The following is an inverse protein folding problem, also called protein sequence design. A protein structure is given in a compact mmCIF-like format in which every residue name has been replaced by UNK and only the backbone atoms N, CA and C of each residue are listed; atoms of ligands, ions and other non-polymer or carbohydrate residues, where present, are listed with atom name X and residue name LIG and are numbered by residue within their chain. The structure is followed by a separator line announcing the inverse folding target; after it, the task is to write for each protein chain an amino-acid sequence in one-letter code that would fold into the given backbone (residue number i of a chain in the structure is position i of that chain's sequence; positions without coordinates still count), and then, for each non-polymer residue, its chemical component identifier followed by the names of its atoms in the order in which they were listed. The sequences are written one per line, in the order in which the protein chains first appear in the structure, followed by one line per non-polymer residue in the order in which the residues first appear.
data_IF_713612366651
#
_entry.id   IF_713612366651
#
_cell.length_a   1.000
_cell.length_b   1.000
_cell.length_c   1.000
_cell.angle_alpha   90.00
_cell.angle_beta   90.00
_cell.angle_gamma   90.00
#
_symmetry.space_group_name_H-M   'P 1'
#
loop_
_entity.id
_entity.type
_entity.pdbx_description
1 polymer ?
#
# COMPACT_ATOMS: atom_id res chain seq x y z
N UNK A 1 8.98 41.06 62.86
CA UNK A 1 9.08 41.25 60.69
C UNK A 1 8.62 39.72 60.26
N UNK A 2 7.37 39.53 60.04
CA UNK A 2 6.92 38.09 59.95
C UNK A 2 7.33 38.10 58.35
N UNK A 3 8.20 36.75 57.46
CA UNK A 3 7.99 36.41 56.63
C UNK A 3 7.14 35.42 56.59
N UNK A 4 6.00 35.40 55.66
CA UNK A 4 5.03 34.32 55.31
C UNK A 4 5.45 34.10 53.72
N UNK A 5 6.00 32.55 53.71
CA UNK A 5 5.86 32.14 53.03
C UNK A 5 4.58 31.49 51.91
N UNK A 6 4.46 31.96 51.17
CA UNK A 6 3.39 31.70 50.31
C UNK A 6 3.85 30.09 49.38
N UNK A 7 2.85 28.92 49.62
CA UNK A 7 3.11 28.01 48.66
C UNK A 7 2.43 27.98 47.73
N UNK A 8 2.77 27.68 46.85
CA UNK A 8 1.44 27.51 45.43
C UNK A 8 1.13 26.12 46.25
N UNK A 9 -0.47 26.55 45.83
CA UNK A 9 -1.30 25.22 45.60
C UNK A 9 -0.89 24.10 44.61
N UNK A 10 -0.52 23.11 44.80
CA UNK A 10 -0.69 21.96 43.61
C UNK A 10 -2.25 21.70 43.37
N UNK A 11 -2.50 21.94 42.13
CA UNK A 11 -3.84 21.71 41.77
C UNK A 11 -3.81 19.92 41.34
N UNK A 12 -4.33 18.90 41.69
CA UNK A 12 -4.04 17.59 41.56
C UNK A 12 -4.47 17.36 39.90
N UNK A 13 -3.64 17.03 39.38
CA UNK A 13 -4.02 16.68 37.25
C UNK A 13 -5.49 15.29 37.94
N UNK A 14 -6.59 15.73 37.90
CA UNK A 14 -7.23 14.23 37.75
C UNK A 14 -7.19 13.74 35.87
N UNK A 15 -5.92 12.73 35.99
CA UNK A 15 -6.01 11.66 35.08
C UNK A 15 -7.40 11.38 34.98
N UNK A 16 -7.88 11.52 34.22
CA UNK A 16 -9.39 11.05 33.05
C UNK A 16 -8.96 9.36 32.64
N UNK A 17 -7.91 8.73 33.46
CA UNK A 17 -8.34 7.20 32.81
C UNK A 17 -9.67 6.85 32.03
N UNK A 18 -10.06 7.14 31.02
CA UNK A 18 -11.36 6.55 30.26
C UNK A 18 -11.40 5.28 30.05
N UNK A 19 -12.46 4.54 30.92
CA UNK A 19 -12.48 3.12 30.49
C UNK A 19 -13.36 3.09 29.37
N UNK A 20 -12.74 3.03 28.43
CA UNK A 20 -12.72 2.64 26.85
C UNK A 20 -12.77 1.62 26.27
N UNK A 21 -11.68 0.82 27.18
CA UNK A 21 -11.33 -1.06 26.87
C UNK A 21 -12.58 -1.71 27.05
N UNK A 22 -13.45 -1.06 27.77
CA UNK A 22 -14.20 -2.68 28.39
C UNK A 22 -15.88 -3.60 27.82
N UNK A 23 -16.03 -2.10 27.02
CA UNK A 23 -16.99 -2.50 26.23
C UNK A 23 -16.85 -2.96 24.74
N UNK A 24 -15.46 -2.79 24.22
CA UNK A 24 -15.46 -3.82 22.92
C UNK A 24 -15.67 -5.52 23.09
N UNK A 25 -15.79 -6.24 23.84
CA UNK A 25 -16.04 -7.53 24.90
C UNK A 25 -17.25 -8.18 24.95
N UNK A 26 -18.15 -7.41 24.60
CA UNK A 26 -19.73 -7.71 24.75
C UNK A 26 -19.59 -7.53 23.22
N UNK A 27 -18.55 -8.42 22.52
CA UNK A 27 -19.35 -9.26 21.06
C UNK A 27 -20.09 -10.25 21.57
N UNK A 28 -21.29 -10.47 20.93
CA UNK A 28 -22.75 -10.54 21.09
C UNK A 28 -21.81 -11.74 19.84
N UNK A 29 -22.21 -13.33 20.29
CA UNK A 29 -21.48 -14.04 19.24
C UNK A 29 -21.95 -13.59 17.34
N UNK A 30 -21.30 -12.77 17.03
CA UNK A 30 -21.50 -12.59 15.46
C UNK A 30 -21.34 -14.41 14.90
N UNK A 31 -22.19 -14.86 14.62
CA UNK A 31 -21.85 -15.94 13.53
C UNK A 31 -20.92 -15.28 12.80
N UNK A 32 -19.35 -16.50 12.50
CA UNK A 32 -18.63 -16.09 11.26
C UNK A 32 -19.11 -16.91 10.52
N UNK A 33 -20.25 -16.69 9.69
CA UNK A 33 -20.88 -16.70 8.10
C UNK A 33 -20.44 -15.22 7.50
N UNK A 34 -19.41 -15.61 6.60
CA UNK A 34 -19.13 -14.40 5.71
C UNK A 34 -19.29 -12.64 5.79
N UNK A 35 -19.00 -12.76 7.45
CA UNK A 35 -18.43 -11.39 8.10
C UNK A 35 -17.63 -11.17 7.57
N UNK A 36 -17.03 -10.04 6.95
CA UNK A 36 -16.07 -9.78 5.63
C UNK A 36 -14.91 -9.31 6.92
N UNK A 37 -14.26 -9.92 7.75
CA UNK A 37 -13.84 -9.96 8.97
C UNK A 37 -12.07 -10.04 8.40
N UNK A 38 -11.35 -9.25 8.22
CA UNK A 38 -9.78 -9.65 7.45
C UNK A 38 -9.29 -9.59 8.76
N UNK A 39 -8.40 -11.02 8.33
CA UNK A 39 -6.73 -11.65 9.52
C UNK A 39 -6.16 -12.05 8.77
N UNK A 40 -4.90 -11.07 8.41
CA UNK A 40 -3.63 -11.56 7.82
C UNK A 40 -2.50 -10.99 8.12
N UNK A 41 -1.99 -12.52 9.08
CA UNK A 41 -0.89 -12.12 9.72
C UNK A 41 0.32 -12.09 8.39
N UNK A 42 1.54 -11.31 8.68
CA UNK A 42 2.78 -11.17 7.31
C UNK A 42 3.91 -11.41 8.36
N UNK A 43 5.12 -12.44 7.82
CA UNK A 43 6.13 -12.12 7.95
C UNK A 43 7.21 -11.52 7.11
N UNK A 44 7.54 -10.39 7.46
CA UNK A 44 7.99 -9.31 6.70
C UNK A 44 9.92 -9.58 6.14
N UNK A 45 10.32 -10.21 7.49
CA UNK A 45 11.39 -10.54 7.19
C UNK A 45 11.88 -11.31 8.50
N UNK A 46 13.14 -12.22 8.38
CA UNK A 46 13.36 -13.28 9.73
C UNK A 46 12.99 -12.41 11.08
N UNK A 47 12.71 -10.83 10.86
CA UNK A 47 12.81 -9.78 12.40
C UNK A 47 11.69 -9.49 12.26
N UNK A 48 10.77 -9.35 11.49
CA UNK A 48 9.69 -8.50 11.41
C UNK A 48 8.69 -9.01 10.91
N UNK A 49 7.13 -8.75 11.89
CA UNK A 49 5.82 -9.66 11.71
C UNK A 49 5.56 -8.26 11.59
N UNK A 50 4.03 -8.81 10.86
CA UNK A 50 3.05 -7.60 10.61
C UNK A 50 1.76 -8.59 11.11
N UNK A 51 0.53 -7.70 11.60
CA UNK A 51 -0.94 -8.04 11.40
C UNK A 51 -1.73 -7.29 10.78
N UNK A 52 -2.51 -7.40 9.99
CA UNK A 52 -3.40 -6.80 9.39
C UNK A 52 -4.77 -7.05 9.92
N UNK A 53 -5.74 -6.37 10.60
CA UNK A 53 -6.86 -6.68 10.76
C UNK A 53 -7.78 -5.75 10.37
N UNK A 54 -8.90 -6.14 10.12
CA UNK A 54 -9.99 -4.97 9.33
C UNK A 54 -11.45 -5.66 9.13
N UNK A 55 -12.38 -4.85 8.71
CA UNK A 55 -13.71 -5.32 8.08
C UNK A 55 -13.74 -5.10 6.96
N UNK A 56 -14.88 -5.73 6.22
CA UNK A 56 -15.36 -5.40 4.77
C UNK A 56 -16.47 -4.41 5.39
N UNK A 57 -16.84 -3.04 5.11
CA UNK A 57 -18.00 -2.88 5.18
C UNK A 57 -19.30 -2.99 4.29
N UNK A 58 -20.54 -2.91 5.29
CA UNK A 58 -21.96 -3.34 4.42
C UNK A 58 -22.07 -2.31 3.88
N UNK A 59 -21.72 -1.51 2.69
CA UNK A 59 -22.02 0.07 1.89
C UNK A 59 -22.41 -0.73 0.38
N UNK A 60 -22.74 0.05 -0.61
CA UNK A 60 -23.00 -0.38 -1.88
C UNK A 60 -21.33 -0.56 -2.82
N UNK A 61 -21.17 0.39 -2.26
CA UNK A 61 -19.14 0.27 -2.21
C UNK A 61 -18.61 -0.39 -1.66
N UNK A 62 -17.46 -0.93 -2.27
CA UNK A 62 -16.71 -2.18 -1.40
C UNK A 62 -15.60 -1.19 -0.13
N UNK A 63 -16.10 -1.18 0.67
CA UNK A 63 -15.11 -0.24 1.43
C UNK A 63 -14.90 -1.59 2.93
N UNK A 64 -13.21 -1.40 2.83
CA UNK A 64 -12.30 -2.41 3.67
C UNK A 64 -11.51 -1.04 4.41
N UNK A 65 -11.73 -1.72 5.59
CA UNK A 65 -11.24 -0.65 7.13
C UNK A 65 -10.54 -1.24 8.00
N UNK A 66 -9.15 -0.66 8.59
CA UNK A 66 -9.26 -2.21 9.58
C UNK A 66 -7.17 -1.01 10.23
N UNK A 67 -6.81 -1.89 11.19
CA UNK A 67 -5.50 -1.64 11.73
C UNK A 67 -4.60 -2.64 11.05
N UNK A 68 -3.16 -2.34 11.19
CA UNK A 68 -2.09 -2.98 11.06
C UNK A 68 -0.88 -2.30 12.19
N UNK A 69 -1.06 -3.78 12.51
CA UNK A 69 -0.01 -3.80 13.81
C UNK A 69 1.53 -4.39 13.15
N UNK A 70 2.59 -3.61 13.75
CA UNK A 70 4.20 -3.91 12.81
C UNK A 70 4.76 -4.92 14.10
N UNK A 71 5.77 -5.45 13.89
CA UNK A 71 6.80 -5.90 15.65
C UNK A 71 7.75 -5.70 15.09
N UNK A 72 9.05 -5.19 15.02
CA UNK A 72 10.17 -5.28 14.69
C UNK A 72 11.33 -5.66 15.41
N UNK A 73 12.28 -6.73 15.54
CA UNK A 73 13.12 -7.05 16.64
C UNK A 73 14.66 -6.53 16.41
N UNK A 74 15.55 -6.16 16.99
CA UNK A 74 16.78 -6.62 16.96
C UNK A 74 17.61 -7.76 16.77
N UNK A 75 19.02 -7.71 16.06
CA UNK A 75 19.58 -9.15 16.24
C UNK A 75 19.77 -9.93 17.44
N UNK A 76 19.60 -8.90 18.86
CA UNK A 76 19.13 -9.70 20.48
C UNK A 76 18.15 -10.11 20.20
N UNK A 77 17.12 -10.05 19.79
CA UNK A 77 15.48 -10.20 20.06
C UNK A 77 14.53 -9.43 20.89
N UNK A 78 15.25 -7.91 20.62
CA UNK A 78 14.43 -7.22 21.75
C UNK A 78 13.81 -6.15 20.73
N UNK A 79 12.48 -6.11 21.05
CA UNK A 79 11.80 -5.35 20.31
C UNK A 79 11.94 -4.24 20.18
N UNK A 80 12.10 -3.29 18.39
CA UNK A 80 12.82 -2.11 18.58
C UNK A 80 11.90 -1.23 18.11
N UNK A 81 10.76 -1.44 17.45
CA UNK A 81 9.38 -0.91 17.20
C UNK A 81 7.95 -1.54 16.85
N UNK A 82 7.15 -1.00 16.93
CA UNK A 82 5.03 -1.34 17.07
C UNK A 82 4.83 -0.26 16.10
N UNK A 83 4.82 -0.55 14.74
CA UNK A 83 4.43 0.00 14.07
C UNK A 83 2.81 0.20 14.12
N UNK A 84 2.13 1.12 14.46
CA UNK A 84 0.93 1.15 14.87
C UNK A 84 0.44 1.99 12.93
N UNK A 85 -0.51 1.14 12.13
CA UNK A 85 -0.83 1.89 11.37
C UNK A 85 -2.79 1.75 10.72
N UNK A 86 -3.19 3.01 10.86
CA UNK A 86 -4.80 2.21 10.04
C UNK A 86 -4.61 3.08 8.35
N UNK A 87 -5.42 1.70 8.22
CA UNK A 87 -5.52 1.54 6.69
C UNK A 87 -7.31 1.64 6.46
N UNK A 88 -7.87 2.46 4.92
CA UNK A 88 -8.68 1.81 4.48
C UNK A 88 -8.45 2.07 3.07
N UNK A 89 -9.06 1.11 2.13
CA UNK A 89 -9.12 1.02 0.95
C UNK A 89 -11.19 0.79 0.44
N UNK A 90 -10.92 1.81 -1.09
CA UNK A 90 -12.47 1.59 -1.53
C UNK A 90 -12.17 1.69 -3.02
N UNK A 91 -12.71 0.88 -3.65
CA UNK A 91 -12.69 0.63 -4.92
C UNK A 91 -14.45 1.29 -5.52
N UNK A 92 -13.77 2.24 -6.34
CA UNK A 92 -14.58 3.43 -6.45
C UNK A 92 -15.42 2.64 -7.76
N UNK A 93 -14.55 1.96 -9.14
CA UNK A 93 -15.03 1.72 -9.78
C UNK A 93 -14.48 0.09 -10.01
N UNK A 94 -15.74 -1.24 -10.85
CA UNK A 94 -15.15 -2.38 -11.06
C UNK A 94 -15.85 -2.41 -12.13
N UNK A 95 -15.30 -2.56 -13.50
CA UNK A 95 -16.13 -3.29 -14.51
C UNK A 95 -15.25 -4.60 -15.36
N UNK A 96 -15.95 -5.80 -15.49
CA UNK A 96 -15.46 -6.94 -16.15
C UNK A 96 -16.24 -7.43 -16.77
N UNK A 97 -16.01 -7.21 -18.27
CA UNK A 97 -16.85 -7.42 -19.36
C UNK A 97 -15.96 -7.84 -19.92
N UNK A 98 -16.45 -9.13 -21.06
CA UNK A 98 -15.78 -9.47 -21.91
C UNK A 98 -14.47 -8.64 -23.14
N UNK A 99 -13.60 -9.11 -22.33
CA UNK A 99 -12.60 -8.21 -23.14
C UNK A 99 -12.15 -7.03 -22.58
N UNK A 100 -12.52 -6.32 -21.88
CA UNK A 100 -12.46 -5.18 -21.20
C UNK A 100 -12.35 -5.44 -19.46
N UNK A 101 -11.66 -5.19 -18.43
CA UNK A 101 -11.40 -4.82 -17.44
C UNK A 101 -11.15 -3.61 -16.75
N UNK A 102 -11.51 -3.16 -15.68
CA UNK A 102 -10.82 -1.71 -15.64
C UNK A 102 -11.59 -1.87 -13.93
N UNK A 103 -10.39 -1.51 -13.17
CA UNK A 103 -10.72 -1.40 -11.39
C UNK A 103 -9.87 -0.07 -11.55
N UNK A 104 -10.00 0.58 -10.26
CA UNK A 104 -10.76 2.03 -9.54
C UNK A 104 -10.62 1.66 -7.83
N UNK A 105 -9.01 2.03 -7.55
CA UNK A 105 -9.19 1.97 -6.05
C UNK A 105 -8.59 3.14 -5.37
N UNK A 106 -9.58 3.65 -3.96
CA UNK A 106 -8.17 4.52 -3.38
C UNK A 106 -8.30 3.67 -1.74
N UNK A 107 -6.93 4.26 -1.32
CA UNK A 107 -6.36 3.80 0.07
C UNK A 107 -6.16 4.53 0.43
N UNK A 108 -6.19 4.75 1.85
CA UNK A 108 -5.54 5.77 2.86
C UNK A 108 -4.88 4.83 4.17
N UNK A 109 -4.01 5.42 4.27
CA UNK A 109 -3.04 4.90 5.81
C UNK A 109 -2.77 5.89 6.33
N UNK A 110 -2.62 5.58 7.65
CA UNK A 110 -2.23 6.66 8.87
C UNK A 110 -1.49 5.55 9.80
N UNK A 111 -0.03 6.29 10.20
CA UNK A 111 0.88 5.88 10.89
C UNK A 111 0.64 6.64 12.11
N UNK A 112 -0.22 5.86 13.20
CA UNK A 112 -0.24 6.72 14.53
C UNK A 112 0.91 7.34 15.57
N UNK A 113 2.00 6.39 15.13
CA UNK A 113 3.41 6.68 15.75
C UNK A 113 3.81 8.46 15.18
N UNK A 114 3.94 8.47 13.92
CA UNK A 114 4.93 9.32 13.01
C UNK A 114 3.61 10.60 12.70
N UNK A 115 2.39 10.20 12.83
CA UNK A 115 0.97 11.29 12.51
C UNK A 115 1.25 11.28 10.55
N UNK A 116 2.25 10.47 9.85
CA UNK A 116 2.57 10.53 8.85
C UNK A 116 1.27 9.53 8.42
N UNK A 117 0.89 10.04 7.13
CA UNK A 117 -0.62 9.80 6.41
C UNK A 117 -0.15 9.76 4.60
N UNK A 118 -0.68 8.64 4.11
CA UNK A 118 -0.98 8.43 2.66
C UNK A 118 -2.07 8.57 2.21
N UNK A 119 -2.66 8.96 1.02
CA UNK A 119 -3.62 9.17 0.34
C UNK A 119 -2.95 8.24 -1.41
N UNK A 120 -3.81 7.29 -1.82
CA UNK A 120 -2.96 6.11 -3.01
C UNK A 120 -4.46 6.29 -3.49
N UNK A 121 -4.57 6.59 -5.05
CA UNK A 121 -5.83 5.94 -6.19
C UNK A 121 -4.73 5.35 -6.92
N UNK A 122 -5.17 4.24 -7.15
CA UNK A 122 -5.12 3.25 -8.14
C UNK A 122 -6.20 3.06 -9.52
N UNK A 123 -5.42 3.01 -10.66
CA UNK A 123 -6.45 2.56 -12.14
C UNK A 123 -5.70 1.67 -12.98
N UNK A 124 -6.16 0.38 -12.61
CA UNK A 124 -6.35 -0.86 -13.56
C UNK A 124 -6.91 -0.58 -14.52
N UNK A 125 -6.59 -1.10 -15.73
CA UNK A 125 -7.40 -1.13 -17.32
C UNK A 125 -6.62 -2.18 -17.83
N UNK A 126 -7.38 -3.39 -18.29
CA UNK A 126 -6.79 -4.32 -19.56
C UNK A 126 -8.08 -4.05 -20.71
N UNK A 127 -7.45 -4.19 -21.85
CA UNK A 127 -8.22 -4.47 -22.93
C UNK A 127 -7.75 -5.39 -24.26
N UNK A 128 -8.51 -6.57 -24.19
CA UNK A 128 -8.26 -7.21 -25.74
C UNK A 128 -9.13 -6.43 -26.36
N UNK A 129 -7.45 -6.06 -27.66
CA UNK A 129 -7.26 -5.25 -29.05
C UNK A 129 -7.95 -5.74 -29.64
N UNK A 130 -7.07 -7.49 -30.20
CA UNK A 130 -7.20 -8.48 -31.06
C UNK A 130 -7.18 -9.74 -30.33
N UNK A 131 -7.64 -10.93 -30.81
CA UNK A 131 -7.02 -11.79 -30.14
C UNK A 131 -5.83 -12.36 -30.07
N UNK A 132 -4.89 -11.73 -29.99
CA UNK A 132 -4.15 -11.93 -30.08
C UNK A 132 -3.01 -10.43 -29.23
N UNK A 133 -3.62 -9.72 -29.13
CA UNK A 133 -3.10 -8.24 -28.70
C UNK A 133 -3.95 -7.90 -27.25
N UNK A 134 -3.30 -7.73 -26.30
CA UNK A 134 -3.66 -7.31 -25.02
C UNK A 134 -3.39 -5.62 -24.36
N UNK A 135 -3.65 -5.01 -24.21
CA UNK A 135 -3.43 -3.81 -24.12
C UNK A 135 -3.89 -4.12 -22.07
N UNK A 136 -2.84 -3.51 -21.60
CA UNK A 136 -2.70 -3.19 -19.96
C UNK A 136 -2.16 -1.68 -19.56
N UNK A 137 -3.24 -0.59 -19.01
CA UNK A 137 -2.43 0.39 -17.98
C UNK A 137 -2.79 0.32 -16.82
N UNK A 138 -1.98 0.75 -16.39
CA UNK A 138 -1.82 0.87 -14.60
C UNK A 138 -1.31 2.30 -14.35
N UNK A 139 -1.75 3.01 -13.52
CA UNK A 139 -1.80 4.64 -12.89
C UNK A 139 -1.89 4.69 -11.68
N UNK A 140 -0.60 5.26 -11.05
CA UNK A 140 -1.02 5.61 -9.61
C UNK A 140 -0.65 6.92 -9.10
N UNK A 141 -1.39 7.14 -8.33
CA UNK A 141 -1.30 8.69 -7.68
C UNK A 141 -1.25 8.70 -6.11
N UNK A 142 -0.13 9.07 -5.51
CA UNK A 142 0.08 9.06 -4.44
C UNK A 142 0.45 10.50 -3.62
N UNK A 143 -0.56 10.80 -2.57
CA UNK A 143 0.09 12.18 -1.85
C UNK A 143 0.25 11.41 -0.49
N UNK A 144 1.40 12.38 0.48
CA UNK A 144 1.64 11.99 1.39
C UNK A 144 2.31 13.23 2.11
N UNK A 145 1.74 12.80 4.00
CA UNK A 145 2.35 13.52 4.72
C UNK A 145 3.26 13.42 5.30
N UNK A 146 4.11 13.94 5.74
CA UNK A 146 5.42 13.24 6.59
C UNK A 146 4.59 14.33 8.03
N UNK A 147 4.28 13.19 9.09
CA UNK A 147 3.97 13.95 10.53
C UNK A 147 4.91 14.47 11.64
N UNK A 148 6.44 14.02 10.94
CA UNK A 148 7.64 14.17 11.83
C UNK A 148 8.21 15.42 11.19
N UNK A 149 8.14 15.74 9.99
CA UNK A 149 8.38 16.96 9.00
C UNK A 149 7.44 17.87 9.33
N UNK A 150 6.25 17.69 9.41
CA UNK A 150 4.89 18.55 9.73
C UNK A 150 4.99 19.24 8.14
N UNK A 151 5.56 18.25 6.78
CA UNK A 151 4.85 18.67 5.66
C UNK A 151 4.25 17.59 4.87
N UNK A 152 3.81 18.44 3.49
CA UNK A 152 3.37 17.47 2.41
C UNK A 152 4.31 16.99 1.09
N UNK A 153 4.72 15.61 1.05
CA UNK A 153 5.79 15.42 -0.11
C UNK A 153 5.39 16.02 -1.35
N UNK A 154 4.55 16.66 -1.43
CA UNK A 154 3.74 16.51 -3.07
C UNK A 154 3.23 15.53 -3.01
N UNK A 155 3.26 15.52 -4.36
CA UNK A 155 2.36 14.20 -5.82
C UNK A 155 3.45 13.39 -5.96
N UNK A 156 3.22 11.89 -5.67
CA UNK A 156 3.60 11.24 -6.62
C UNK A 156 3.23 10.81 -7.97
N UNK A 157 3.15 10.44 -9.26
CA UNK A 157 2.32 9.69 -10.08
C UNK A 157 3.32 8.90 -10.92
N UNK A 158 2.59 7.74 -10.79
CA UNK A 158 3.42 6.38 -11.75
C UNK A 158 2.22 5.54 -12.99
N UNK A 159 3.19 5.75 -13.80
CA UNK A 159 2.03 4.70 -14.68
C UNK A 159 3.05 3.77 -15.59
N UNK A 160 2.20 2.53 -16.23
CA UNK A 160 2.84 1.77 -17.03
C UNK A 160 1.79 1.59 -18.37
N UNK A 161 2.45 0.94 -19.45
CA UNK A 161 1.58 0.62 -20.51
C UNK A 161 2.53 -1.01 -20.85
N UNK A 162 1.05 -1.68 -20.68
CA UNK A 162 2.15 -3.39 -21.04
C UNK A 162 1.41 -3.57 -22.42
N UNK A 163 1.92 -4.18 -23.60
CA UNK A 163 1.36 -4.45 -24.79
C UNK A 163 1.78 -5.86 -24.82
N UNK A 164 1.44 -6.94 -25.07
CA UNK A 164 1.07 -8.14 -24.52
C UNK A 164 0.36 -9.08 -25.86
N UNK A 165 1.27 -9.51 -26.61
CA UNK A 165 1.24 -10.55 -27.89
C UNK A 165 1.21 -11.89 -27.22
N UNK A 166 -0.31 -12.30 -26.93
CA UNK A 166 -0.63 -13.54 -26.81
C UNK A 166 -0.48 -15.01 -27.17
N UNK A 167 0.06 -14.73 -28.48
CA UNK A 167 0.70 -15.98 -29.68
C UNK A 167 1.58 -16.62 -28.97
N UNK A 168 2.67 -15.01 -28.98
CA UNK A 168 4.02 -16.10 -29.08
C UNK A 168 4.94 -15.22 -27.29
N UNK A 169 3.43 -15.05 -26.25
CA UNK A 169 4.16 -14.74 -25.25
C UNK A 169 4.95 -13.51 -24.71
N UNK A 170 4.98 -12.45 -26.23
CA UNK A 170 6.20 -11.44 -26.01
C UNK A 170 5.22 -10.28 -25.63
N UNK A 171 5.71 -9.13 -24.39
CA UNK A 171 5.45 -8.09 -23.93
C UNK A 171 6.22 -6.98 -24.06
N UNK A 172 5.71 -5.92 -24.56
CA UNK A 172 6.61 -4.41 -24.47
C UNK A 172 5.70 -3.62 -23.32
N UNK A 173 6.42 -3.32 -22.47
CA UNK A 173 6.11 -2.59 -21.32
C UNK A 173 6.78 -0.88 -21.36
N UNK A 174 6.18 -0.15 -21.02
CA UNK A 174 6.37 1.79 -21.08
C UNK A 174 6.08 1.78 -19.46
N UNK A 175 6.87 2.00 -18.57
CA UNK A 175 6.64 2.78 -17.62
C UNK A 175 7.29 4.32 -17.68
N UNK A 176 7.12 5.17 -16.45
CA UNK A 176 7.42 6.60 -16.39
C UNK A 176 6.16 6.69 -14.97
N UNK A 177 7.26 7.56 -14.21
CA UNK A 177 6.98 7.91 -12.72
C UNK A 177 7.71 9.32 -12.31
N UNK A 178 7.18 10.27 -11.80
CA UNK A 178 7.45 11.81 -11.16
C UNK A 178 6.93 11.58 -9.50
N UNK A 179 8.16 12.34 -9.32
CA UNK A 179 8.13 12.48 -7.97
C UNK A 179 8.05 14.15 -7.19
N UNK A 180 7.54 14.40 -5.90
CA UNK A 180 7.66 15.67 -5.53
C UNK A 180 6.84 16.81 -6.22
N UNK A 181 5.56 16.54 -7.21
CA UNK A 181 5.15 17.32 -8.12
C UNK A 181 5.30 17.25 -9.05
N UNK A 182 6.19 16.31 -9.72
CA UNK A 182 7.12 16.30 -11.07
C UNK A 182 8.24 17.15 -11.32
N UNK A 183 8.93 17.55 -10.17
CA UNK A 183 10.19 17.52 -10.03
C UNK A 183 11.66 16.95 -10.48
N UNK A 184 11.12 15.55 -9.84
CA UNK A 184 11.75 14.08 -10.23
C UNK A 184 11.25 13.66 -11.33
N UNK A 185 11.72 13.06 -12.21
CA UNK A 185 11.22 11.97 -13.37
C UNK A 185 12.00 10.84 -13.60
N UNK A 186 11.33 9.49 -13.77
CA UNK A 186 11.99 8.32 -14.61
C UNK A 186 11.42 7.86 -15.32
N UNK A 187 11.87 7.66 -16.09
CA UNK A 187 11.47 6.36 -17.43
C UNK A 187 11.92 5.03 -18.05
N UNK A 188 11.23 4.13 -17.88
CA UNK A 188 11.79 2.87 -18.47
C UNK A 188 11.23 2.23 -19.99
N UNK A 189 12.03 1.12 -20.24
CA UNK A 189 11.19 0.45 -21.14
C UNK A 189 11.19 -1.09 -21.11
N UNK A 190 10.79 -2.13 -21.58
CA UNK A 190 11.35 -3.26 -20.98
C UNK A 190 10.57 -4.29 -22.59
N UNK A 191 10.99 -5.07 -22.84
CA UNK A 191 10.58 -6.05 -23.48
C UNK A 191 10.67 -7.38 -22.54
N UNK A 192 9.73 -8.24 -22.72
CA UNK A 192 9.86 -9.35 -21.86
C UNK A 192 9.13 -10.68 -22.87
N UNK A 193 9.77 -11.95 -22.78
CA UNK A 193 9.62 -12.60 -23.49
C UNK A 193 8.83 -13.96 -22.29
N UNK A 194 8.14 -14.78 -22.80
CA UNK A 194 7.71 -15.85 -22.35
C UNK A 194 8.17 -17.27 -23.14
N UNK A 195 9.01 -17.99 -22.40
CA UNK A 195 9.58 -19.20 -22.82
C UNK A 195 9.04 -20.43 -22.45
N UNK A 196 8.35 -21.14 -22.65
CA UNK A 196 7.27 -21.71 -22.12
C UNK A 196 6.67 -21.43 -21.03
N UNK A 197 5.87 -22.33 -20.45
CA UNK A 197 5.10 -22.11 -19.11
C UNK A 197 5.86 -21.49 -17.85
N UNK A 198 6.69 -21.49 -17.85
CA UNK A 198 7.47 -21.93 -16.45
C UNK A 198 8.81 -20.36 -16.34
N UNK A 199 9.17 -20.07 -17.77
CA UNK A 199 10.47 -19.06 -17.66
C UNK A 199 9.97 -18.01 -18.59
N UNK A 200 10.59 -16.77 -17.39
CA UNK A 200 10.28 -15.26 -18.58
C UNK A 200 11.71 -14.55 -18.63
N UNK A 201 12.00 -14.40 -19.51
CA UNK A 201 13.03 -13.48 -19.81
C UNK A 201 12.46 -11.97 -20.24
N UNK A 202 13.26 -11.27 -19.62
CA UNK A 202 13.07 -9.57 -19.69
C UNK A 202 14.26 -8.98 -19.94
N UNK A 203 13.96 -7.89 -21.08
CA UNK A 203 15.53 -6.92 -21.16
C UNK A 203 15.07 -5.82 -21.12
N UNK A 204 15.71 -4.70 -19.84
CA UNK A 204 15.05 -3.97 -19.73
C UNK A 204 16.21 -2.47 -19.42
N UNK A 205 15.44 -1.32 -19.91
CA UNK A 205 16.36 0.09 -19.83
C UNK A 205 15.64 0.61 -19.22
N UNK A 206 15.98 1.34 -17.88
CA UNK A 206 15.74 2.31 -17.31
C UNK A 206 16.04 3.97 -16.62
N UNK A 207 15.54 4.60 -17.11
CA UNK A 207 15.90 6.07 -16.69
C UNK A 207 16.18 6.18 -15.50
N UNK A 208 16.84 6.60 -14.23
CA UNK A 208 16.54 6.59 -12.52
C UNK A 208 16.24 8.24 -12.92
N UNK A 209 15.62 8.47 -11.67
CA UNK A 209 15.34 9.64 -11.09
C UNK A 209 17.07 10.93 -11.23
N UNK A 210 17.95 10.07 -11.13
CA UNK A 210 19.50 10.67 -11.69
C UNK A 210 19.82 10.79 -12.73
N UNK A 211 19.32 10.96 -13.52
CA UNK A 211 19.48 10.91 -15.01
C UNK A 211 20.10 9.89 -15.69
N UNK A 212 20.13 8.57 -14.77
CA UNK A 212 21.59 7.43 -15.20
C UNK A 212 20.62 6.90 -16.00
N UNK A 213 21.26 6.05 -16.82
CA UNK A 213 20.73 5.11 -17.94
C UNK A 213 21.30 3.44 -17.37
N UNK A 214 20.23 2.58 -16.79
CA UNK A 214 20.59 1.06 -16.12
C UNK A 214 19.73 0.24 -17.09
N UNK A 215 20.78 -0.17 -17.77
CA UNK A 215 20.40 -1.36 -18.78
C UNK A 215 20.13 -2.45 -17.75
N UNK A 216 19.01 -3.33 -17.58
CA UNK A 216 19.25 -4.69 -17.04
C UNK A 216 18.35 -5.72 -17.64
N UNK A 217 18.57 -7.32 -17.37
CA UNK A 217 18.28 -8.69 -17.64
C UNK A 217 18.02 -9.30 -16.89
N UNK A 218 16.74 -9.85 -16.69
CA UNK A 218 16.33 -10.78 -15.90
C UNK A 218 15.46 -11.91 -16.36
N UNK A 219 15.65 -12.74 -16.00
CA UNK A 219 15.15 -14.51 -15.48
C UNK A 219 14.14 -14.78 -15.09
N UNK A 220 12.95 -14.85 -14.76
CA UNK A 220 12.14 -15.43 -14.12
C UNK A 220 11.39 -16.96 -13.69
N UNK A 221 11.79 -17.92 -13.14
CA UNK A 221 10.89 -19.27 -13.32
C UNK A 221 10.08 -19.61 -12.27
N UNK A 222 8.78 -19.88 -12.77
CA UNK A 222 7.52 -20.45 -11.39
C UNK A 222 7.33 -21.87 -11.62
N UNK A 223 7.06 -22.65 -10.66
CA UNK A 223 6.65 -23.68 -10.58
C UNK A 223 5.40 -23.71 -9.83
N UNK A 224 4.32 -24.11 -10.69
CA UNK A 224 2.62 -24.07 -10.35
C UNK A 224 2.71 -25.95 -9.74
N UNK A 225 2.53 -25.80 -8.48
CA UNK A 225 2.34 -27.11 -7.51
C UNK A 225 1.12 -27.05 -7.01
#
# INVERSE_FOLDING_TARGET
MAWEQDMPSRTPIFVFCLPFAASLFAASTVYADDAGLIWKPVKNSSRSYSARLGAKLPTDTPIRAGLEMGMNASRKGQVTDTPVRFWGNMSIASTNLPGVSLARDVAVMFNALTGSSALTMTSSQKRIVTPELDIEANRNFTVRYDGSAQQWSGLDVSQSLRLTRSETGTAFVLTGASRNSFDEFSTGVAVEQKLGDHLTVSGTLNQGFEDSFRPGVNARYSIKW
#
